data_IF_660784183409
#
_entry.id   IF_660784183409
#
_cell.length_a   1.000
_cell.length_b   1.000
_cell.length_c   1.000
_cell.angle_alpha   90.00
_cell.angle_beta   90.00
_cell.angle_gamma   90.00
#
_symmetry.space_group_name_H-M   'P 1'
#
loop_
_entity.id
_entity.type
_entity.pdbx_description
1 polymer ?
#
# COMPACT_ATOMS: atom_id res chain seq x y z
N UNK A 1 -16.81 -17.46 -6.46
CA UNK A 1 -17.25 -16.52 -5.62
C UNK A 1 -16.72 -14.97 -6.54
N UNK A 2 -18.23 -14.82 -6.45
CA UNK A 2 -18.65 -13.53 -6.58
C UNK A 2 -17.85 -12.60 -6.36
N UNK A 3 -16.85 -12.78 -6.14
CA UNK A 3 -15.72 -11.05 -5.56
C UNK A 3 -14.58 -11.04 -6.47
N UNK A 4 -15.35 -9.80 -7.09
CA UNK A 4 -14.79 -8.83 -8.07
C UNK A 4 -13.87 -8.06 -7.51
N UNK A 5 -12.69 -8.27 -8.08
CA UNK A 5 -11.50 -6.53 -7.70
C UNK A 5 -11.27 -6.01 -8.90
N UNK A 6 -11.67 -4.75 -8.92
CA UNK A 6 -12.32 -3.81 -10.17
C UNK A 6 -9.99 -3.35 -9.84
N UNK A 7 -9.91 -3.15 -8.86
CA UNK A 7 -8.09 -2.60 -8.79
C UNK A 7 -7.09 -3.70 -9.33
N UNK A 8 -7.35 -4.96 -9.12
CA UNK A 8 -6.47 -5.90 -9.93
C UNK A 8 -6.61 -5.61 -11.61
N UNK A 9 -6.92 -5.36 -11.60
CA UNK A 9 -7.13 -4.46 -13.19
C UNK A 9 -6.37 -3.31 -12.53
N UNK A 10 -4.95 -3.59 -12.93
CA UNK A 10 -4.06 -2.42 -13.59
C UNK A 10 -4.49 -1.71 -15.05
N UNK A 11 -4.97 -0.54 -14.97
CA UNK A 11 -5.42 0.20 -15.74
C UNK A 11 -4.72 -0.34 -17.09
N UNK A 12 -3.29 -0.55 -16.97
CA UNK A 12 -2.85 -1.55 -17.85
C UNK A 12 -2.95 -3.30 -18.07
N UNK A 13 -4.28 -3.65 -18.05
CA UNK A 13 -4.36 -5.17 -18.31
C UNK A 13 -5.53 -5.46 -19.47
N UNK A 14 -5.60 -6.27 -20.36
CA UNK A 14 -6.52 -6.28 -21.23
C UNK A 14 -7.48 -7.12 -20.19
N UNK A 15 -9.01 -6.67 -20.56
CA UNK A 15 -10.11 -7.26 -20.08
C UNK A 15 -10.85 -8.59 -20.40
N UNK A 16 -11.25 -9.03 -19.49
CA UNK A 16 -11.55 -10.35 -19.06
C UNK A 16 -12.98 -10.74 -20.09
N UNK A 17 -12.65 -11.71 -21.27
CA UNK A 17 -14.09 -11.80 -22.08
C UNK A 17 -14.28 -10.53 -22.95
N UNK A 18 -13.51 -9.33 -23.45
CA UNK A 18 -13.66 -8.36 -24.08
C UNK A 18 -13.69 -9.07 -25.06
N UNK A 19 -14.33 -9.33 -26.52
CA UNK A 19 -13.95 -9.88 -27.27
C UNK A 19 -13.69 -8.77 -28.50
N UNK A 20 -12.83 -7.99 -28.31
CA UNK A 20 -12.02 -7.03 -29.58
C UNK A 20 -11.77 -7.53 -30.46
N UNK A 21 -12.14 -7.65 -31.72
CA UNK A 21 -11.55 -8.29 -32.82
C UNK A 21 -9.71 -7.62 -33.25
N UNK A 22 -8.96 -7.53 -33.02
CA UNK A 22 -7.94 -7.60 -33.54
C UNK A 22 -7.64 -8.11 -34.63
N UNK A 23 -7.29 -7.61 -36.04
CA UNK A 23 -7.10 -8.13 -37.16
C UNK A 23 -5.52 -8.27 -36.87
N UNK A 24 -5.15 -9.88 -36.27
CA UNK A 24 -3.68 -9.73 -35.81
C UNK A 24 -3.87 -11.33 -35.38
N UNK A 25 -2.77 -11.87 -35.22
CA UNK A 25 -2.63 -13.51 -34.70
C UNK A 25 -3.20 -13.99 -33.18
N UNK A 26 -4.10 -14.30 -33.49
CA UNK A 26 -5.07 -14.52 -32.52
C UNK A 26 -4.24 -15.52 -31.08
N UNK A 27 -3.79 -15.03 -30.49
CA UNK A 27 -3.69 -15.24 -29.06
C UNK A 27 -4.74 -15.04 -28.37
N UNK A 28 -5.66 -16.06 -28.18
CA UNK A 28 -6.84 -15.69 -27.52
C UNK A 28 -6.42 -16.25 -25.85
N UNK A 29 -5.70 -15.57 -25.54
CA UNK A 29 -5.53 -15.71 -23.93
C UNK A 29 -6.38 -14.28 -23.11
N UNK A 30 -7.51 -14.29 -22.99
CA UNK A 30 -8.33 -13.61 -22.68
C UNK A 30 -8.71 -12.80 -21.39
N UNK A 31 -7.31 -12.24 -21.06
CA UNK A 31 -7.16 -11.30 -19.90
C UNK A 31 -7.34 -12.25 -18.85
N UNK A 32 -6.51 -11.16 -17.66
CA UNK A 32 -6.92 -11.45 -15.88
C UNK A 32 -8.17 -11.83 -15.56
N UNK A 33 -8.41 -12.95 -15.44
CA UNK A 33 -9.50 -12.99 -15.16
C UNK A 33 -10.06 -11.91 -13.77
N UNK A 34 -11.31 -11.74 -13.78
CA UNK A 34 -11.37 -10.51 -12.55
C UNK A 34 -11.95 -10.57 -11.13
N UNK A 35 -11.41 -12.03 -10.72
CA UNK A 35 -12.08 -13.06 -9.57
C UNK A 35 -10.59 -12.43 -8.53
N UNK A 36 -11.16 -12.34 -7.20
CA UNK A 36 -10.13 -12.29 -6.15
C UNK A 36 -9.13 -13.68 -5.92
N UNK A 37 -8.26 -13.08 -6.10
CA UNK A 37 -7.15 -14.87 -6.31
C UNK A 37 -6.96 -14.78 -4.30
N UNK A 38 -7.20 -16.18 -4.08
CA UNK A 38 -6.53 -16.84 -3.20
C UNK A 38 -5.14 -16.49 -2.94
N UNK A 39 -4.62 -15.71 -1.94
CA UNK A 39 -2.99 -15.36 -1.62
C UNK A 39 -2.61 -16.27 -0.95
N UNK A 40 -3.17 -16.34 0.59
CA UNK A 40 -2.61 -16.84 1.39
C UNK A 40 -3.66 -17.69 2.33
N UNK A 41 -3.42 -18.49 2.92
CA UNK A 41 -3.99 -19.33 3.69
C UNK A 41 -2.88 -19.41 5.78
N UNK A 42 -3.73 -18.92 6.55
CA UNK A 42 -3.13 -18.44 7.49
C UNK A 42 -3.85 -19.13 8.59
N UNK A 43 -3.23 -19.26 9.87
CA UNK A 43 -3.68 -20.16 10.99
C UNK A 43 -4.00 -18.88 11.55
N UNK A 44 -5.39 -18.66 12.15
CA UNK A 44 -6.63 -17.35 12.96
C UNK A 44 -6.45 -17.38 13.94
N UNK A 45 -5.26 -18.15 14.94
CA UNK A 45 -5.01 -17.37 16.25
C UNK A 45 -3.21 -16.92 16.20
N UNK A 46 -2.49 -17.34 15.32
CA UNK A 46 -1.03 -17.02 14.98
C UNK A 46 -0.80 -16.13 14.26
N UNK A 47 -2.10 -15.96 12.97
CA UNK A 47 -1.62 -15.22 11.59
C UNK A 47 -0.53 -15.49 10.84
N UNK A 48 -0.12 -16.95 11.10
CA UNK A 48 1.40 -17.48 10.87
C UNK A 48 1.18 -18.27 9.27
N UNK A 49 1.53 -18.28 8.42
CA UNK A 49 1.11 -19.05 6.80
C UNK A 49 1.19 -20.63 7.54
N UNK A 50 0.22 -21.31 6.91
CA UNK A 50 0.24 -22.63 7.40
C UNK A 50 0.60 -24.08 5.81
N UNK A 51 2.05 -23.68 5.78
CA UNK A 51 2.67 -23.79 4.91
C UNK A 51 2.92 -25.15 4.48
N UNK A 52 2.53 -25.99 5.08
CA UNK A 52 1.77 -27.37 4.70
C UNK A 52 0.90 -27.75 4.48
N UNK A 53 -0.24 -26.94 3.68
CA UNK A 53 -1.36 -26.75 3.79
C UNK A 53 -1.59 -26.03 2.44
N UNK A 54 -2.00 -25.94 1.30
CA UNK A 54 -2.44 -25.21 0.21
C UNK A 54 -3.75 -25.00 -0.37
N UNK A 55 -3.63 -24.53 -1.44
CA UNK A 55 -5.26 -24.14 -2.54
C UNK A 55 -4.62 -24.37 -3.72
N UNK A 56 -5.88 -24.29 -4.40
CA UNK A 56 -6.03 -24.26 -6.16
C UNK A 56 -7.42 -23.65 -6.11
N UNK A 57 -6.83 -22.71 -7.41
CA UNK A 57 -7.92 -21.83 -8.05
C UNK A 57 -8.27 -21.76 -9.31
N UNK A 58 -9.29 -22.04 -10.19
CA UNK A 58 -9.63 -22.32 -11.34
C UNK A 58 -10.76 -21.24 -11.25
N UNK A 59 -10.71 -20.18 -11.90
CA UNK A 59 -11.67 -18.98 -12.26
C UNK A 59 -12.11 -18.69 -11.01
N UNK A 60 -13.68 -18.15 -11.37
CA UNK A 60 -14.63 -18.20 -9.86
C UNK A 60 -14.64 -19.14 -8.96
N UNK A 61 -13.73 -20.73 -8.62
CA UNK A 61 -13.69 -21.48 -8.14
C UNK A 61 -12.44 -21.65 -7.26
N UNK A 62 -12.11 -21.73 -5.94
CA UNK A 62 -11.26 -22.31 -5.36
C UNK A 62 -11.25 -23.28 -4.28
N UNK A 63 -10.88 -24.39 -4.20
CA UNK A 63 -10.48 -25.72 -3.04
C UNK A 63 -9.35 -25.05 -2.31
N UNK A 64 -9.76 -25.02 -1.14
CA UNK A 64 -8.59 -24.62 0.16
C UNK A 64 -8.44 -26.03 0.93
N UNK A 65 -7.01 -26.75 1.10
CA UNK A 65 -7.14 -28.00 1.38
C UNK A 65 -6.17 -27.29 3.11
N UNK A 66 -6.96 -27.77 4.88
CA UNK A 66 -6.98 -27.64 5.53
C UNK A 66 -7.00 -28.62 6.36
N UNK A 67 -5.65 -28.72 7.61
CA UNK A 67 -5.82 -29.84 8.67
C UNK A 67 -6.63 -30.88 9.06
N UNK A 68 -6.70 -31.89 8.86
CA UNK A 68 -7.72 -32.67 9.79
C UNK A 68 -7.76 -32.40 11.22
N UNK A 69 -7.62 -31.07 11.68
CA UNK A 69 -7.38 -31.33 13.27
C UNK A 69 -8.54 -29.83 13.45
N UNK A 70 -10.05 -29.86 14.00
CA UNK A 70 -10.61 -29.16 14.53
C UNK A 70 -10.02 -28.48 15.41
N UNK A 71 -8.72 -28.28 15.96
CA UNK A 71 -8.25 -27.56 17.07
C UNK A 71 -7.78 -26.23 16.22
N UNK A 72 -6.82 -26.35 14.94
CA UNK A 72 -6.63 -25.40 13.94
C UNK A 72 -7.54 -24.67 12.89
N UNK A 73 -7.45 -23.35 13.39
CA UNK A 73 -9.09 -22.27 12.30
C UNK A 73 -7.65 -21.75 11.65
N UNK A 74 -8.31 -21.96 10.21
CA UNK A 74 -7.78 -21.28 8.88
C UNK A 74 -8.54 -20.14 8.41
N UNK A 75 -7.93 -19.08 8.69
CA UNK A 75 -8.34 -18.23 7.80
C UNK A 75 -7.75 -17.84 6.28
N UNK A 76 -8.94 -17.56 5.67
CA UNK A 76 -8.23 -17.48 3.83
C UNK A 76 -8.00 -15.98 3.39
N UNK A 77 -7.30 -15.02 3.19
CA UNK A 77 -7.04 -14.13 2.31
C UNK A 77 -7.27 -14.21 0.85
N UNK A 78 -7.43 -13.34 0.35
CA UNK A 78 -7.58 -13.16 -1.02
C UNK A 78 -7.22 -11.62 -1.18
N UNK A 79 -6.65 -11.83 -2.66
CA UNK A 79 -6.61 -10.48 -2.91
C UNK A 79 -4.82 -10.06 -2.68
N UNK A 80 -4.46 -9.28 -3.20
CA UNK A 80 -2.63 -8.84 -3.04
C UNK A 80 -2.68 -7.72 -2.21
N UNK A 81 -1.13 -7.27 -2.07
CA UNK A 81 -0.77 -5.39 -1.63
C UNK A 81 -1.09 -4.73 -2.12
N UNK A 82 -1.47 -4.71 -3.42
CA UNK A 82 -1.93 -4.07 -4.63
C UNK A 82 -2.80 -3.70 -5.04
N UNK A 83 -4.00 -4.74 -5.09
CA UNK A 83 -5.06 -4.91 -4.93
C UNK A 83 -6.44 -4.86 -3.95
N UNK A 84 -7.64 -4.68 -4.04
CA UNK A 84 -8.24 -4.89 -3.22
C UNK A 84 -7.96 -6.32 -2.36
N UNK A 85 -8.15 -6.21 -1.28
CA UNK A 85 -7.67 -7.18 -0.13
C UNK A 85 -8.91 -7.84 0.66
N UNK A 86 -9.61 -9.24 0.75
CA UNK A 86 -10.47 -9.79 1.68
C UNK A 86 -9.89 -10.81 2.02
N UNK A 87 -10.59 -11.17 3.52
CA UNK A 87 -10.57 -12.05 4.34
C UNK A 87 -11.99 -12.85 4.55
N UNK A 88 -11.61 -14.28 4.91
CA UNK A 88 -12.24 -15.25 5.32
C UNK A 88 -12.27 -15.72 6.57
N UNK A 89 -12.38 -15.35 7.94
CA UNK A 89 -12.02 -15.86 8.85
C UNK A 89 -13.27 -16.05 9.62
N UNK A 90 -14.57 -16.51 9.50
CA UNK A 90 -15.42 -17.13 9.88
C UNK A 90 -16.02 -16.74 11.60
N UNK A 91 -16.18 -15.35 11.51
CA UNK A 91 -16.32 -14.96 13.07
C UNK A 91 -17.65 -15.34 13.50
N UNK A 92 -17.81 -15.03 14.78
CA UNK A 92 -18.10 -15.73 15.73
C UNK A 92 -19.41 -14.69 16.16
N UNK A 93 -20.62 -14.66 16.96
CA UNK A 93 -21.40 -13.62 16.98
C UNK A 93 -21.01 -12.63 17.83
N UNK A 94 -19.90 -12.69 18.11
CA UNK A 94 -18.67 -11.83 19.06
C UNK A 94 -18.20 -10.81 18.39
N UNK A 95 -17.76 -11.49 17.13
CA UNK A 95 -17.40 -10.99 15.84
C UNK A 95 -15.96 -11.16 16.03
N UNK A 96 -15.33 -12.43 16.91
CA UNK A 96 -14.19 -12.96 17.21
C UNK A 96 -13.96 -14.18 15.75
N UNK A 97 -13.23 -14.19 15.51
CA UNK A 97 -12.84 -14.91 14.40
C UNK A 97 -12.14 -16.25 14.67
N UNK A 98 -12.96 -17.12 13.73
CA UNK A 98 -12.98 -18.45 14.68
C UNK A 98 -12.03 -19.42 13.75
N UNK A 99 -11.73 -19.01 12.65
CA UNK A 99 -11.56 -19.59 11.38
C UNK A 99 -12.17 -20.90 11.01
N UNK A 100 -12.43 -21.20 9.56
CA UNK A 100 -12.59 -22.56 9.28
C UNK A 100 -11.90 -23.74 10.13
N UNK A 101 -13.04 -24.81 10.19
CA UNK A 101 -12.16 -25.80 11.08
C UNK A 101 -12.86 -26.96 10.32
N UNK A 102 -12.31 -27.71 9.67
CA UNK A 102 -12.85 -29.10 9.50
C UNK A 102 -12.33 -30.19 9.68
N UNK A 103 -13.21 -31.95 9.63
CA UNK A 103 -12.85 -32.47 10.65
C UNK A 103 -11.87 -33.37 9.09
N UNK A 104 -11.31 -34.82 9.04
CA UNK A 104 -10.67 -36.01 7.99
C UNK A 104 -12.30 -36.29 7.46
N UNK A 105 -12.09 -36.16 5.99
CA UNK A 105 -13.20 -36.18 5.24
C UNK A 105 -14.74 -35.38 4.92
N UNK A 106 -14.50 -34.20 6.15
CA UNK A 106 -15.58 -33.27 5.44
C UNK A 106 -14.82 -32.11 4.59
N UNK A 107 -16.36 -32.46 4.04
CA UNK A 107 -15.96 -30.65 2.58
C UNK A 107 -16.62 -29.53 2.79
N UNK A 108 -16.66 -28.57 3.55
CA UNK A 108 -17.21 -27.44 3.65
C UNK A 108 -17.74 -26.45 1.95
N UNK A 109 -19.02 -26.75 1.48
CA UNK A 109 -18.89 -26.16 0.29
C UNK A 109 -19.67 -24.86 0.85
N UNK A 110 -18.93 -23.88 0.26
CA UNK A 110 -19.82 -22.29 0.54
C UNK A 110 -21.18 -22.01 -0.71
N UNK A 111 -21.15 -22.60 -1.13
CA UNK A 111 -22.03 -22.57 -2.03
C UNK A 111 -23.83 -21.84 -1.31
N UNK A 112 -24.62 -22.76 -0.53
CA UNK A 112 -25.55 -21.75 0.29
C UNK A 112 -25.46 -20.24 1.18
N UNK A 113 -24.05 -20.37 1.43
CA UNK A 113 -23.55 -18.71 2.01
C UNK A 113 -22.54 -18.37 0.73
N UNK A 114 -22.51 -18.01 0.31
CA UNK A 114 -21.61 -17.60 -0.75
C UNK A 114 -21.03 -15.95 -0.13
N UNK A 115 -19.93 -16.20 0.37
CA UNK A 115 -19.05 -15.18 0.95
C UNK A 115 -19.19 -13.42 -0.08
N UNK A 116 -20.67 -12.45 0.20
CA UNK A 116 -20.18 -11.70 -0.48
C UNK A 116 -19.34 -10.55 -0.19
N UNK A 117 -19.01 -9.78 -1.49
CA UNK A 117 -18.21 -8.33 -1.29
C UNK A 117 -18.43 -7.73 0.22
N UNK A 118 -19.59 -7.59 0.71
CA UNK A 118 -20.04 -7.03 2.56
C UNK A 118 -19.45 -7.81 3.34
N UNK A 119 -19.35 -9.27 3.38
CA UNK A 119 -19.15 -10.20 4.20
C UNK A 119 -17.59 -9.88 4.06
N UNK A 120 -17.44 -9.79 3.08
CA UNK A 120 -15.49 -9.79 3.15
C UNK A 120 -15.33 -8.51 3.69
N UNK A 121 -16.01 -7.14 2.95
CA UNK A 121 -15.81 -5.64 3.71
C UNK A 121 -15.58 -5.49 5.31
N UNK A 122 -17.11 -5.81 5.55
CA UNK A 122 -17.28 -6.44 7.06
C UNK A 122 -16.16 -7.22 7.96
N UNK A 123 -15.97 -8.12 7.62
CA UNK A 123 -14.59 -9.16 8.53
C UNK A 123 -13.54 -8.13 8.17
N UNK A 124 -12.96 -7.71 7.20
CA UNK A 124 -12.20 -6.74 6.79
C UNK A 124 -11.82 -5.87 7.60
N UNK A 125 -13.06 -4.90 8.16
CA UNK A 125 -12.77 -3.82 8.87
C UNK A 125 -12.89 -4.16 9.79
N UNK A 126 -13.62 -5.40 10.40
CA UNK A 126 -13.31 -5.70 11.97
C UNK A 126 -12.07 -6.29 12.47
N UNK A 127 -11.54 -7.25 11.26
CA UNK A 127 -10.00 -6.72 11.39
C UNK A 127 -9.05 -5.77 11.71
N UNK A 128 -9.10 -4.81 10.82
CA UNK A 128 -8.50 -3.82 10.61
C UNK A 128 -8.88 -2.93 11.85
N UNK A 129 -9.97 -3.02 12.64
CA UNK A 129 -10.33 -1.93 13.56
C UNK A 129 -9.74 -2.43 15.00
N UNK A 130 -9.91 -3.73 14.95
CA UNK A 130 -8.99 -4.31 16.04
C UNK A 130 -7.26 -4.12 16.07
N UNK A 131 -6.92 -4.35 14.54
CA UNK A 131 -5.74 -3.91 14.90
C UNK A 131 -5.12 -2.61 14.66
N UNK A 132 -5.97 -1.17 14.25
CA UNK A 132 -5.83 -0.05 14.95
C UNK A 132 -5.90 0.54 16.07
N UNK A 133 -7.43 -0.31 16.89
CA UNK A 133 -7.21 0.06 18.22
C UNK A 133 -5.93 -0.73 18.92
N UNK A 134 -5.48 -2.20 18.62
CA UNK A 134 -4.26 -2.71 19.58
C UNK A 134 -3.30 -1.57 19.21
N UNK A 135 -2.60 -1.38 18.12
CA UNK A 135 -1.78 -0.65 17.83
C UNK A 135 -1.93 1.07 18.71
N UNK A 136 -3.00 1.03 18.94
CA UNK A 136 -2.99 2.91 19.53
C UNK A 136 -3.07 2.56 21.17
N UNK A 137 -3.04 1.53 21.52
CA UNK A 137 -2.77 0.86 23.19
C UNK A 137 -1.23 1.00 23.28
N UNK A 138 -0.17 0.96 22.48
CA UNK A 138 1.12 0.89 22.58
C UNK A 138 1.43 2.39 21.62
N UNK A 139 0.95 3.51 21.54
CA UNK A 139 0.80 4.61 21.11
C UNK A 139 1.63 4.67 19.20
N UNK A 140 1.11 4.15 18.92
CA UNK A 140 1.59 3.22 17.25
C UNK A 140 0.20 3.46 16.19
N UNK A 141 0.21 4.62 16.19
CA UNK A 141 -0.81 5.27 14.91
C UNK A 141 -0.43 6.09 13.87
N UNK A 142 -1.27 5.57 12.89
CA UNK A 142 -1.66 6.00 11.14
C UNK A 142 -2.72 6.96 11.01
N UNK A 143 -2.06 8.06 11.07
CA UNK A 143 -3.57 8.64 10.36
C UNK A 143 -4.19 8.57 9.22
N UNK A 144 -3.41 8.06 8.38
CA UNK A 144 -3.84 7.52 7.20
C UNK A 144 -4.93 6.80 7.16
N UNK A 145 -3.80 5.49 7.50
CA UNK A 145 -5.08 4.02 7.69
C UNK A 145 -6.25 4.20 8.49
N UNK A 146 -6.24 5.40 9.90
CA UNK A 146 -7.54 5.38 10.62
C UNK A 146 -9.06 6.08 9.51
N UNK A 147 -8.01 7.36 8.75
CA UNK A 147 -8.98 7.90 7.86
C UNK A 147 -9.90 7.27 6.59
N UNK A 148 -8.82 6.28 6.51
CA UNK A 148 -9.68 5.07 5.21
C UNK A 148 -10.73 4.22 5.86
N UNK A 149 -10.01 3.86 7.14
CA UNK A 149 -10.88 3.09 8.30
C UNK A 149 -12.08 4.11 8.20
N UNK A 150 -12.54 4.91 8.83
CA UNK A 150 -13.73 5.96 8.75
C UNK A 150 -14.15 5.91 7.60
N UNK A 151 -13.91 6.51 6.43
CA UNK A 151 -14.74 6.71 5.07
C UNK A 151 -14.58 5.06 4.24
N UNK A 152 -14.32 3.98 5.23
CA UNK A 152 -14.98 2.92 4.72
C UNK A 152 -16.57 2.38 5.86
N UNK A 153 -16.23 3.28 6.89
CA UNK A 153 -17.46 3.08 7.68
C UNK A 153 -18.90 3.68 7.20
N UNK A 154 -18.17 5.11 6.91
CA UNK A 154 -19.34 6.49 6.24
C UNK A 154 -19.57 5.18 5.35
N UNK A 155 -19.09 4.87 3.78
CA UNK A 155 -19.41 3.88 2.32
C UNK A 155 -20.01 2.66 3.16
N UNK A 156 -20.07 1.88 4.16
CA UNK A 156 -20.41 0.81 4.39
C UNK A 156 -22.48 1.14 4.94
N UNK A 157 -22.11 1.87 5.54
CA UNK A 157 -23.56 2.86 5.73
C UNK A 157 -24.55 3.52 4.71
N UNK A 158 -23.69 3.89 3.78
CA UNK A 158 -24.36 4.02 2.58
C UNK A 158 -24.56 3.34 1.76
N UNK A 159 -24.27 1.97 1.84
CA UNK A 159 -24.29 1.09 0.74
C UNK A 159 -25.97 0.43 1.46
N UNK A 160 -25.41 0.35 2.52
CA UNK A 160 -26.86 -0.26 3.79
C UNK A 160 -27.79 0.47 3.58
N UNK A 161 -28.24 1.82 3.40
CA UNK A 161 -29.24 3.00 3.03
C UNK A 161 -29.77 2.61 1.81
N UNK A 162 -28.42 2.67 0.89
CA UNK A 162 -29.19 2.36 -1.07
C UNK A 162 -29.77 1.00 -0.78
N UNK A 163 -28.94 -0.01 0.06
CA UNK A 163 -30.08 -1.55 0.10
C UNK A 163 -31.35 -1.43 1.03
N UNK A 164 -31.76 -0.55 1.67
CA UNK A 164 -32.59 -0.67 2.21
C UNK A 164 -33.92 0.47 1.42
N UNK A 165 -33.40 1.17 0.42
CA UNK A 165 -34.23 1.44 -0.41
C UNK A 165 -34.59 0.89 -1.53
N UNK A 166 -33.33 -0.21 -1.84
CA UNK A 166 -33.67 -0.93 -3.15
C UNK A 166 -32.77 -0.86 -4.21
N UNK A 167 -31.79 0.46 -3.77
CA UNK A 167 -30.90 1.20 -4.82
C UNK A 167 -29.85 0.33 -5.29
N UNK A 168 -30.20 -1.18 -6.38
CA UNK A 168 -28.95 -1.83 -6.42
C UNK A 168 -27.40 -1.36 -7.00
N UNK A 169 -27.65 -0.17 -7.48
CA UNK A 169 -26.56 0.73 -8.35
C UNK A 169 -26.15 1.36 -7.43
N UNK A 170 -26.51 2.27 -6.51
CA UNK A 170 -26.07 2.93 -5.08
C UNK A 170 -25.41 1.83 -4.24
N UNK A 171 -26.13 0.59 -3.69
CA UNK A 171 -25.86 -0.13 -3.02
C UNK A 171 -24.22 -1.18 -3.40
N UNK A 172 -24.18 -0.93 -5.06
CA UNK A 172 -22.99 -1.77 -5.10
C UNK A 172 -21.77 -1.27 -5.70
N UNK A 173 -22.23 0.71 -6.11
CA UNK A 173 -21.17 1.48 -6.00
C UNK A 173 -20.83 1.71 -4.66
N UNK A 174 -20.95 2.01 -3.58
CA UNK A 174 -20.82 2.80 -2.24
C UNK A 174 -20.49 0.84 -1.58
N UNK A 175 -20.42 -0.17 -1.91
CA UNK A 175 -19.63 -1.20 -1.12
C UNK A 175 -18.21 -1.06 -1.57
N UNK A 176 -18.18 -0.93 -3.20
CA UNK A 176 -16.74 -1.10 -3.72
C UNK A 176 -15.78 -0.05 -3.44
N UNK A 177 -16.87 1.12 -3.05
CA UNK A 177 -15.84 2.11 -2.79
C UNK A 177 -15.73 1.85 -0.94
N UNK A 178 -16.66 1.24 -0.41
CA UNK A 178 -15.95 0.76 0.85
C UNK A 178 -14.63 -0.19 1.32
N UNK A 179 -14.85 -0.98 0.11
CA UNK A 179 -13.88 -2.29 0.12
C UNK A 179 -12.42 -1.69 -0.44
N UNK A 180 -12.39 -0.81 -1.30
CA UNK A 180 -10.99 -0.07 -1.62
C UNK A 180 -10.75 0.98 -0.68
N UNK A 181 -11.35 1.59 0.55
CA UNK A 181 -10.71 2.35 1.39
C UNK A 181 -10.44 1.52 2.69
N UNK A 182 -11.23 0.19 2.96
CA UNK A 182 -10.62 -0.65 3.82
C UNK A 182 -9.36 -1.83 3.40
N UNK A 183 -9.04 -1.49 1.80
CA UNK A 183 -8.07 -2.47 1.62
C UNK A 183 -7.07 -1.47 1.76
N UNK A 184 -6.82 -0.25 1.46
CA UNK A 184 -5.99 0.81 1.71
C UNK A 184 -5.23 1.26 3.57
N UNK A 185 -6.43 0.74 4.23
CA UNK A 185 -6.10 0.91 5.30
C UNK A 185 -5.58 -0.26 6.26
N UNK A 186 -5.96 -1.74 5.71
CA UNK A 186 -5.24 -2.91 5.92
C UNK A 186 -4.13 -2.56 5.06
N UNK A 187 -3.84 -2.06 4.11
CA UNK A 187 -2.31 -2.19 3.79
C UNK A 187 -1.35 -0.72 4.36
N UNK A 188 -1.90 0.02 4.86
CA UNK A 188 -1.37 1.20 5.77
C UNK A 188 -1.07 0.80 7.29
N UNK A 189 -1.79 -0.01 7.75
CA UNK A 189 -1.70 -0.67 8.84
C UNK A 189 -0.81 -1.89 8.87
N UNK A 190 -0.55 -2.60 8.26
CA UNK A 190 0.39 -3.98 7.54
C UNK A 190 1.67 -2.76 7.08
N UNK A 191 2.01 -1.67 6.52
CA UNK A 191 3.17 -0.93 6.33
C UNK A 191 3.37 -0.26 7.93
N UNK A 192 2.90 -0.19 8.40
CA UNK A 192 3.11 0.51 10.16
C UNK A 192 3.48 -0.76 10.68
N UNK A 193 3.21 -1.47 10.53
CA UNK A 193 3.66 -3.03 11.57
C UNK A 193 5.07 -3.27 11.13
N UNK A 194 5.26 -3.28 9.66
CA UNK A 194 6.15 -4.14 8.99
C UNK A 194 7.63 -2.69 9.31
N UNK A 195 7.48 -1.31 9.49
CA UNK A 195 8.03 -0.16 9.80
C UNK A 195 8.76 -0.50 11.04
N UNK A 196 7.61 -0.71 12.31
CA UNK A 196 7.98 -0.73 13.39
C UNK A 196 8.87 -2.32 13.72
N UNK A 197 8.40 -3.38 12.61
CA UNK A 197 9.47 -4.36 13.10
C UNK A 197 10.68 -4.03 12.27
N UNK A 198 10.79 -3.23 11.09
CA UNK A 198 11.89 -3.19 10.40
C UNK A 198 12.70 -2.10 11.58
N UNK A 199 12.27 -1.27 11.71
CA UNK A 199 13.15 -0.14 13.11
C UNK A 199 13.45 -0.59 14.16
N UNK A 200 12.70 -1.93 14.49
CA UNK A 200 13.33 -2.53 16.35
C UNK A 200 14.55 -3.33 15.24
N UNK A 201 14.44 -3.84 13.88
CA UNK A 201 16.20 -4.73 13.78
C UNK A 201 16.99 -3.42 13.44
N UNK A 202 16.82 -2.26 13.17
CA UNK A 202 17.42 -1.59 12.62
C UNK A 202 18.77 -1.06 13.93
N UNK A 203 17.45 -0.68 15.04
CA UNK A 203 18.10 -0.43 16.44
C UNK A 203 18.87 -1.05 16.89
N UNK A 204 19.02 -2.76 17.04
CA UNK A 204 19.82 -3.99 17.10
C UNK A 204 21.28 -3.53 16.31
N UNK A 205 21.19 -3.36 15.39
CA UNK A 205 21.83 -3.80 14.25
C UNK A 205 23.06 -2.23 14.92
N UNK A 206 22.48 -0.97 15.19
CA UNK A 206 23.12 -0.12 15.24
C UNK A 206 23.56 -0.21 17.22
N UNK A 207 23.03 -1.17 18.00
CA UNK A 207 23.25 -1.15 19.26
C UNK A 207 24.74 -1.77 19.20
N UNK A 208 25.21 -2.65 17.96
CA UNK A 208 26.79 -3.73 17.94
C UNK A 208 27.95 -2.44 18.10
N UNK A 209 27.92 -1.47 17.22
CA UNK A 209 29.18 -0.69 16.81
C UNK A 209 28.83 0.34 18.64
N UNK A 210 27.66 0.84 18.80
CA UNK A 210 27.46 1.60 20.00
C UNK A 210 27.95 1.14 21.29
N UNK A 211 27.53 -0.54 21.38
CA UNK A 211 28.34 -1.01 22.64
C UNK A 211 29.45 -0.90 22.70
N UNK A 212 30.29 -1.25 21.48
CA UNK A 212 31.83 -1.45 21.69
C UNK A 212 32.03 0.34 21.67
N UNK A 213 31.68 1.38 21.38
CA UNK A 213 31.45 3.07 21.91
C UNK A 213 31.82 3.27 22.77
N UNK A 214 30.89 2.50 23.58
CA UNK A 214 29.88 3.32 25.55
C UNK A 214 31.31 1.88 25.80
N UNK A 215 31.79 1.02 25.50
CA UNK A 215 32.79 0.29 26.78
C UNK A 215 34.07 1.18 26.56
N UNK A 216 34.51 1.42 25.21
CA UNK A 216 35.42 2.37 24.71
C UNK A 216 35.69 3.63 25.58
N UNK A 217 34.69 3.95 25.96
CA UNK A 217 34.26 5.38 26.33
C UNK A 217 34.34 5.64 27.98
N UNK A 218 33.68 4.76 28.48
CA UNK A 218 33.40 4.59 29.90
C UNK A 218 34.13 3.85 30.61
N UNK A 219 35.12 2.38 29.81
CA UNK A 219 34.86 1.36 30.63
C UNK A 219 36.25 1.06 29.82
N UNK A 220 37.44 1.02 29.39
CA UNK A 220 38.37 0.68 28.72
C UNK A 220 38.93 -0.59 29.09
N UNK A 221 39.16 -1.65 28.50
CA UNK A 221 39.53 -2.66 28.93
C UNK A 221 40.63 -2.94 28.08
N UNK A 222 41.72 -3.54 28.66
CA UNK A 222 42.93 -3.52 27.68
C UNK A 222 43.19 -5.48 27.19
N UNK A 223 41.90 -6.18 27.72
CA UNK A 223 42.26 -7.35 27.08
C UNK A 223 41.04 -7.59 26.18
N UNK A 224 41.58 -8.43 24.99
CA UNK A 224 39.70 -8.41 24.13
C UNK A 224 38.64 -9.29 24.94
N UNK A 225 39.47 -10.48 25.13
CA UNK A 225 38.15 -10.94 26.09
C UNK A 225 37.21 -10.32 27.27
N UNK A 226 37.80 -9.10 27.96
CA UNK A 226 37.40 -8.55 29.08
C UNK A 226 36.29 -7.18 27.83
N UNK A 227 37.39 -6.73 27.07
CA UNK A 227 36.47 -5.50 26.28
C UNK A 227 35.39 -6.03 25.39
N UNK A 228 35.30 -7.25 24.98
CA UNK A 228 34.26 -7.89 24.52
C UNK A 228 33.01 -8.24 25.58
N UNK A 229 33.49 -8.54 26.33
CA UNK A 229 32.55 -9.27 27.83
C UNK A 229 31.54 -7.92 28.27
N UNK A 230 32.50 -6.74 28.47
CA UNK A 230 31.71 -5.48 29.00
C UNK A 230 31.27 -4.89 27.84
N UNK A 231 30.94 -5.12 26.27
CA UNK A 231 30.46 -4.63 25.43
C UNK A 231 29.33 -5.37 25.57
N UNK A 232 29.02 -6.80 25.50
CA UNK A 232 28.19 -7.85 25.70
C UNK A 232 27.12 -7.70 27.10
N UNK A 233 27.68 -6.96 27.75
CA UNK A 233 26.98 -6.45 29.29
C UNK A 233 26.28 -5.12 28.96
N UNK A 234 27.05 -3.78 28.19
CA UNK A 234 26.32 -3.03 27.69
C UNK A 234 25.35 -3.36 26.83
N UNK A 235 25.37 -4.01 25.51
CA UNK A 235 24.26 -4.33 24.67
C UNK A 235 23.30 -4.95 25.50
N UNK A 236 23.59 -5.66 26.37
CA UNK A 236 22.14 -5.95 27.25
C UNK A 236 21.67 -5.18 28.16
N UNK A 237 22.18 -4.17 28.25
CA UNK A 237 21.27 -3.25 29.28
C UNK A 237 20.54 -2.28 27.99
N UNK A 238 20.96 -2.16 27.15
CA UNK A 238 20.25 -0.96 26.20
C UNK A 238 19.96 -1.61 25.23
N UNK A 239 19.50 -3.03 25.14
CA UNK A 239 18.73 -3.98 24.47
C UNK A 239 17.34 -4.11 25.56
N UNK A 240 17.58 -4.51 26.93
CA UNK A 240 16.59 -4.12 27.72
C UNK A 240 15.79 -3.54 27.87
N UNK A 241 16.41 -1.97 27.57
CA UNK A 241 15.95 -0.51 27.91
C UNK A 241 15.22 -0.05 26.53
N UNK A 242 15.97 -0.68 25.28
CA UNK A 242 14.81 -1.01 24.00
C UNK A 242 13.37 -1.86 24.40
N UNK A 243 13.45 -2.87 24.82
CA UNK A 243 12.58 -4.04 25.23
C UNK A 243 11.49 -2.89 25.76
N UNK A 244 11.84 -2.35 26.72
CA UNK A 244 10.96 -1.66 27.68
C UNK A 244 10.59 -0.27 26.69
N UNK A 245 10.94 0.48 26.54
CA UNK A 245 10.50 1.71 25.19
C UNK A 245 9.65 1.45 23.71
N UNK A 246 10.57 0.15 23.05
CA UNK A 246 9.97 0.41 21.51
C UNK A 246 8.63 -0.62 21.51
N UNK A 247 7.82 0.28 20.86
CA UNK A 247 6.40 -0.41 20.24
C UNK A 247 6.70 -2.24 19.84
N UNK A 248 7.95 -1.84 18.84
CA UNK A 248 7.89 -3.28 18.13
C UNK A 248 8.40 -4.16 18.31
N UNK A 249 8.64 -4.46 19.95
CA UNK A 249 8.56 -5.53 21.00
C UNK A 249 7.89 -6.08 21.70
N UNK A 250 6.54 -5.33 21.58
CA UNK A 250 5.04 -5.61 22.57
C UNK A 250 4.31 -5.92 20.69
N UNK A 251 4.29 -5.18 19.90
CA UNK A 251 3.63 -5.51 18.62
C UNK A 251 3.75 -6.67 17.63
N UNK A 252 5.01 -7.31 17.82
CA UNK A 252 5.51 -8.47 17.33
C UNK A 252 4.39 -9.44 17.49
N UNK A 253 3.55 -10.86 17.42
CA UNK A 253 2.74 -12.05 17.71
C UNK A 253 3.56 -12.76 18.42
N UNK A 254 5.05 -12.91 18.42
CA UNK A 254 6.17 -13.27 19.10
C UNK A 254 7.33 -12.59 19.15
N UNK A 255 7.41 -11.68 20.22
CA UNK A 255 8.42 -10.95 20.77
C UNK A 255 9.90 -12.25 20.87
N UNK A 256 9.60 -13.08 21.23
CA UNK A 256 10.97 -14.37 21.12
C UNK A 256 11.19 -14.80 19.80
N UNK A 257 10.42 -14.86 18.85
CA UNK A 257 10.92 -15.34 17.92
C UNK A 257 11.59 -13.82 17.07
N UNK A 258 11.29 -13.12 17.50
CA UNK A 258 11.91 -11.63 16.66
C UNK A 258 13.27 -11.92 17.28
N UNK A 259 13.68 -11.55 18.53
CA UNK A 259 14.72 -11.82 19.23
C UNK A 259 15.64 -12.97 19.01
N UNK A 260 14.71 -14.07 18.57
CA UNK A 260 15.86 -15.36 18.20
C UNK A 260 16.28 -15.02 17.15
N UNK A 261 15.57 -14.82 16.17
CA UNK A 261 15.66 -14.15 14.67
C UNK A 261 17.11 -13.60 14.74
N UNK A 262 16.92 -12.58 15.05
CA UNK A 262 18.22 -11.03 15.67
C UNK A 262 19.04 -12.02 16.36
N UNK A 263 19.15 -12.88 17.06
CA UNK A 263 20.23 -13.43 18.03
C UNK A 263 20.88 -14.49 16.69
N UNK A 264 20.10 -15.09 15.93
CA UNK A 264 20.70 -16.09 15.10
C UNK A 264 21.49 -14.94 14.24
N UNK A 265 20.96 -14.48 13.51
CA UNK A 265 21.66 -13.40 12.71
C UNK A 265 22.68 -12.98 13.09
N UNK A 266 22.91 -12.35 14.19
CA UNK A 266 24.17 -11.67 14.84
C UNK A 266 25.19 -12.65 15.13
N UNK A 267 24.97 -14.48 15.34
CA UNK A 267 25.86 -15.14 15.28
C UNK A 267 26.32 -15.46 14.05
N UNK A 268 25.30 -15.88 12.99
CA UNK A 268 25.51 -16.24 11.52
C UNK A 268 26.16 -15.19 10.49
N UNK A 269 26.00 -13.82 10.93
CA UNK A 269 27.01 -12.99 9.92
C UNK A 269 28.55 -13.13 9.95
N UNK A 270 29.13 -12.99 11.48
CA UNK A 270 30.22 -13.12 12.10
C UNK A 270 30.58 -14.27 11.29
N UNK A 271 30.44 -15.48 11.06
CA UNK A 271 30.37 -17.05 11.00
C UNK A 271 30.38 -17.00 9.69
N UNK A 272 29.55 -16.41 8.80
CA UNK A 272 29.48 -16.49 7.08
C UNK A 272 30.86 -15.27 6.90
N UNK A 273 31.12 -14.81 7.08
CA UNK A 273 32.21 -13.49 7.30
C UNK A 273 33.35 -14.50 6.92
N UNK A 274 33.46 -15.42 8.16
CA UNK A 274 34.63 -15.35 9.09
C UNK A 274 34.55 -16.94 7.53
N UNK A 275 33.75 -17.49 7.23
CA UNK A 275 33.79 -18.60 6.29
C UNK A 275 34.03 -17.92 4.69
N UNK A 276 33.93 -17.30 4.43
CA UNK A 276 33.57 -16.49 3.14
C UNK A 276 35.32 -15.85 3.21
N UNK A 277 35.96 -15.02 4.46
CA UNK A 277 37.16 -14.62 3.79
C UNK A 277 38.16 -15.92 4.53
N UNK A 278 38.13 -17.02 5.21
CA UNK A 278 38.42 -18.29 4.93
C UNK A 278 38.47 -18.84 3.65
N UNK A 279 37.14 -18.84 2.82
CA UNK A 279 37.34 -19.34 1.47
C UNK A 279 38.23 -18.61 1.16
N UNK A 280 38.20 -17.01 0.54
CA UNK A 280 38.63 -16.25 -0.05
C UNK A 280 40.41 -16.60 -0.14
N UNK A 281 40.70 -17.14 1.19
CA UNK A 281 42.24 -17.54 1.80
C UNK A 281 42.70 -18.28 1.01
N UNK A 282 42.06 -19.22 1.13
CA UNK A 282 42.21 -20.85 0.28
C UNK A 282 42.23 -20.79 -0.85
N UNK A 283 41.26 -19.71 -1.71
CA UNK A 283 41.50 -19.54 -3.33
C UNK A 283 42.67 -19.39 -3.97
N UNK A 284 42.92 -17.62 -2.96
CA UNK A 284 44.28 -17.30 -3.11
C UNK A 284 45.72 -18.22 -2.41
N UNK A 285 45.37 -19.29 -1.78
CA UNK A 285 46.47 -20.18 -1.54
C UNK A 285 46.36 -21.10 -2.93
N UNK A 286 46.01 -21.36 -3.47
CA UNK A 286 45.94 -22.29 -4.69
C UNK A 286 46.20 -21.33 -5.64
N UNK A 287 45.64 -20.33 -5.94
CA UNK A 287 45.86 -19.42 -7.37
C UNK A 287 47.07 -18.89 -7.36
N UNK A 288 47.73 -19.22 -8.35
CA UNK A 288 49.49 -19.17 -8.28
C UNK A 288 49.48 -17.47 -8.66
N UNK A 289 50.26 -16.50 -7.41
CA UNK A 289 51.17 -15.32 -7.48
C UNK A 289 51.06 -14.14 -8.43
N UNK A 290 49.53 -14.03 -9.41
CA UNK A 290 49.19 -13.45 -10.17
C UNK A 290 48.29 -12.48 -9.18
N UNK A 291 47.38 -13.12 -7.80
CA UNK A 291 46.28 -11.84 -7.99
C UNK A 291 47.27 -11.44 -6.12
N UNK A 292 48.42 -10.56 -6.84
CA UNK A 292 49.02 -10.11 -5.17
C UNK A 292 49.11 -8.48 -5.10
N UNK A 293 48.02 -8.13 -5.40
CA UNK A 293 47.88 -6.47 -5.16
C UNK A 293 46.37 -5.83 -4.63
N UNK A 294 46.04 -6.76 -3.81
CA UNK A 294 45.01 -6.49 -2.41
C UNK A 294 45.12 -6.59 -1.39
N UNK A 295 46.76 -6.35 -0.58
CA UNK A 295 46.93 -6.38 0.47
C UNK A 295 46.78 -4.48 1.21
N UNK A 296 46.31 -3.91 0.29
CA UNK A 296 45.67 -2.35 0.80
C UNK A 296 44.11 -2.32 1.68
N UNK A 297 43.45 -3.59 1.86
CA UNK A 297 42.34 -3.17 2.31
C UNK A 297 42.02 -4.36 3.69
N UNK A 298 42.55 -4.61 4.10
CA UNK A 298 43.18 -5.01 5.58
C UNK A 298 43.48 -4.19 6.37
N UNK A 299 44.97 -3.52 6.20
CA UNK A 299 45.55 -2.20 6.39
C UNK A 299 44.62 -1.14 6.60
N UNK A 300 43.53 -0.73 5.85
CA UNK A 300 42.98 0.49 5.90
C UNK A 300 41.95 -0.09 6.71
N UNK A 301 41.07 -1.29 7.18
CA UNK A 301 40.33 -1.37 8.02
C UNK A 301 41.19 -1.10 9.43
N UNK A 302 42.12 -1.99 9.45
CA UNK A 302 43.11 -1.34 11.10
C UNK A 302 43.24 0.11 11.05
N UNK A 303 43.48 0.17 10.33
CA UNK A 303 43.77 2.08 10.55
C UNK A 303 42.30 2.87 10.63
N UNK A 304 41.82 2.20 10.29
CA UNK A 304 40.13 3.39 10.75
C UNK A 304 39.52 2.51 12.06
N UNK A 305 39.82 1.52 12.49
CA UNK A 305 39.96 0.99 13.83
C UNK A 305 40.63 1.71 14.74
N UNK A 306 42.01 1.65 14.40
CA UNK A 306 43.16 2.39 15.24
C UNK A 306 42.70 3.84 15.17
N UNK A 307 42.11 4.67 14.63
CA UNK A 307 42.13 6.30 14.31
C UNK A 307 40.68 6.19 15.15
N UNK A 308 39.42 5.24 15.25
CA UNK A 308 38.50 5.51 16.00
C UNK A 308 38.74 5.00 17.66
N UNK A 309 39.68 4.15 18.11
CA UNK A 309 40.15 3.96 19.32
C UNK A 309 40.91 5.29 19.95
N UNK A 310 41.22 6.23 19.06
CA UNK A 310 42.23 7.16 19.12
C UNK A 310 40.97 8.38 19.43
N UNK A 311 40.50 8.55 18.64
CA UNK A 311 39.16 9.54 18.91
C UNK A 311 38.38 9.24 20.29
N UNK A 312 37.87 8.07 20.19
CA UNK A 312 37.34 7.82 21.64
C UNK A 312 38.56 8.53 22.86
N UNK A 313 39.76 7.72 22.82
CA UNK A 313 40.39 8.28 23.99
C UNK A 313 40.75 9.97 24.05
N UNK A 314 40.77 10.97 22.98
CA UNK A 314 40.51 11.81 22.77
C UNK A 314 39.59 12.85 23.56
N UNK A 315 38.23 11.97 23.21
CA UNK A 315 36.81 12.22 23.55
C UNK A 315 36.70 11.83 25.51
N UNK A 316 37.73 11.27 25.58
CA UNK A 316 37.50 10.89 27.62
C UNK A 316 38.02 11.41 28.13
N UNK A 317 39.52 11.95 27.29
CA UNK A 317 40.08 13.17 27.91
C UNK A 317 39.22 14.56 28.05
N UNK A 318 38.71 15.04 26.98
CA UNK A 318 37.78 16.26 27.52
C UNK A 318 36.20 16.55 27.76
N UNK A 319 35.73 15.69 28.77
CA UNK A 319 34.55 15.35 29.13
C UNK A 319 33.54 16.23 28.88
N UNK A 320 33.96 17.46 29.02
CA UNK A 320 32.86 18.27 29.08
C UNK A 320 32.48 18.82 28.04
N UNK A 321 33.90 18.87 26.95
CA UNK A 321 33.66 19.59 25.25
C UNK A 321 33.18 18.29 24.66
N UNK A 322 32.73 16.97 25.15
CA UNK A 322 32.60 16.13 24.78
C UNK A 322 30.85 15.69 25.36
N UNK A 323 30.62 15.92 26.87
CA UNK A 323 29.21 16.61 26.88
C UNK A 323 28.43 17.54 26.35
N UNK A 324 29.16 18.67 26.75
CA UNK A 324 28.14 19.50 25.68
C UNK A 324 27.40 19.24 24.00
N UNK A 325 29.07 18.52 23.22
CA UNK A 325 28.77 18.31 21.75
C UNK A 325 27.56 17.30 21.96
N UNK A 326 27.91 15.88 22.36
CA UNK A 326 26.56 14.70 22.73
C UNK A 326 25.30 15.44 22.93
N UNK A 327 24.90 16.56 24.04
CA UNK A 327 23.96 17.30 24.00
C UNK A 327 23.66 17.88 23.27
N UNK A 328 24.34 18.73 22.35
CA UNK A 328 24.56 19.46 20.95
C UNK A 328 23.78 18.99 20.21
N UNK A 329 24.23 17.33 19.59
CA UNK A 329 23.79 16.63 18.95
C UNK A 329 22.63 15.87 19.16
N UNK A 330 22.27 15.42 20.79
CA UNK A 330 21.26 14.48 20.63
C UNK A 330 19.67 15.44 20.84
N UNK A 331 20.35 16.88 21.32
CA UNK A 331 18.90 17.81 21.16
C UNK A 331 18.73 18.55 19.50
N UNK A 332 19.78 18.09 18.30
CA UNK A 332 19.55 18.52 17.38
C UNK A 332 18.84 17.34 16.63
N UNK A 333 19.41 16.28 16.92
CA UNK A 333 18.88 14.91 16.17
C UNK A 333 17.19 15.19 16.73
N UNK A 334 16.84 15.12 18.40
CA UNK A 334 15.96 15.45 18.52
C UNK A 334 14.63 15.83 18.13
N UNK A 335 15.10 17.39 17.94
CA UNK A 335 14.61 18.67 17.29
C UNK A 335 14.29 18.43 15.76
N UNK A 336 14.75 17.69 14.77
CA UNK A 336 14.85 17.17 13.45
C UNK A 336 13.73 16.23 13.55
N UNK A 337 14.05 14.98 14.30
CA UNK A 337 12.34 13.53 14.86
C UNK A 337 11.71 14.32 14.64
N UNK A 338 11.80 15.48 15.84
CA UNK A 338 10.01 15.65 16.25
C UNK A 338 9.66 17.21 15.16
N UNK A 339 10.60 17.35 14.49
CA UNK A 339 10.01 18.41 13.06
C UNK A 339 9.24 17.47 11.87
N UNK A 340 10.13 16.37 11.46
CA UNK A 340 9.75 15.10 10.70
C UNK A 340 8.53 14.47 11.00
N UNK A 341 7.99 14.37 12.03
CA UNK A 341 6.96 13.73 12.46
C UNK A 341 5.24 14.59 12.15
N UNK A 342 5.72 15.81 12.23
CA UNK A 342 4.95 16.80 12.22
C UNK A 342 4.50 16.89 10.44
N UNK A 343 5.65 16.90 9.84
CA UNK A 343 5.59 17.02 8.37
C UNK A 343 5.08 15.87 7.26
N UNK A 344 4.79 14.65 8.26
CA UNK A 344 3.80 13.36 6.91
C UNK A 344 3.19 13.76 6.56
N UNK A 345 2.45 14.55 6.73
CA UNK A 345 0.95 14.66 5.77
C UNK A 345 1.18 15.20 4.19
N UNK A 346 1.57 14.34 3.64
CA UNK A 346 2.14 14.17 2.32
C UNK A 346 0.66 13.92 1.41
N UNK A 347 -0.83 14.52 1.01
CA UNK A 347 -1.45 14.85 0.23
C UNK A 347 -0.48 14.28 -0.84
N UNK A 348 0.06 13.27 -1.57
CA UNK A 348 0.08 12.88 -3.22
C UNK A 348 -1.37 13.64 -3.82
N UNK A 349 -1.87 14.54 -4.08
CA UNK A 349 -2.25 15.26 -5.46
C UNK A 349 -1.47 15.13 -6.32
N UNK A 350 -1.44 13.91 -7.54
CA UNK A 350 -0.95 13.29 -8.53
C UNK A 350 -1.22 14.95 -9.26
N UNK A 351 -0.59 15.81 -9.77
CA UNK A 351 -0.25 16.55 -10.31
C UNK A 351 -0.99 16.18 -11.93
N UNK A 352 -1.79 16.80 -12.46
CA UNK A 352 -2.51 16.27 -14.09
C UNK A 352 -0.99 16.39 -14.79
N UNK A 353 -1.08 15.29 -15.88
CA UNK A 353 -0.16 15.12 -16.72
C UNK A 353 -0.51 15.45 -17.78
N UNK A 354 -0.47 16.93 -17.99
CA UNK A 354 -0.15 17.75 -19.21
C UNK A 354 -1.86 18.26 -19.53
N UNK A 355 -1.78 19.52 -19.15
CA UNK A 355 -2.85 20.25 -19.38
C UNK A 355 -3.61 20.71 -20.99
N UNK A 356 -4.25 20.12 -21.88
CA UNK A 356 -4.46 19.69 -22.44
C UNK A 356 -6.30 20.29 -22.88
N UNK A 357 -6.24 21.01 -24.57
CA UNK A 357 -7.66 21.68 -24.41
C UNK A 357 -8.53 20.50 -24.52
N UNK A 358 -9.67 20.02 -23.74
CA UNK A 358 -10.60 18.97 -23.85
C UNK A 358 -11.73 19.28 -25.18
N UNK A 359 -12.32 18.35 -25.99
CA UNK A 359 -13.29 18.85 -26.47
C UNK A 359 -14.87 18.54 -26.06
N UNK A 360 -14.61 18.27 -25.12
CA UNK A 360 -16.05 18.50 -24.41
C UNK A 360 -16.08 18.86 -23.04
N UNK A 361 -17.06 19.37 -22.23
CA UNK A 361 -17.56 20.12 -21.38
C UNK A 361 -17.99 18.78 -20.09
N UNK A 362 -16.96 18.53 -19.26
CA UNK A 362 -17.25 17.12 -18.40
C UNK A 362 -15.85 16.82 -17.94
N UNK A 363 -15.79 15.66 -16.87
CA UNK A 363 -15.26 14.88 -16.80
C UNK A 363 -14.81 13.48 -17.51
N UNK A 364 -13.71 12.79 -17.94
CA UNK A 364 -13.82 11.51 -19.06
C UNK A 364 -12.91 10.81 -18.28
N UNK A 365 -13.92 9.73 -17.64
CA UNK A 365 -13.08 8.57 -17.31
C UNK A 365 -12.79 7.26 -18.14
N UNK A 366 -11.60 7.31 -18.21
CA UNK A 366 -10.98 6.33 -19.24
C UNK A 366 -10.01 5.29 -19.32
N UNK A 367 -10.18 3.99 -19.27
CA UNK A 367 -8.74 3.22 -18.70
C UNK A 367 -7.45 3.95 -19.36
N UNK A 368 -6.29 3.74 -18.42
CA UNK A 368 -5.45 4.86 -18.52
C UNK A 368 -3.98 4.17 -19.25
N UNK A 369 -4.13 2.59 -19.68
CA UNK A 369 -2.68 1.95 -20.35
C UNK A 369 -3.66 2.43 -21.88
N UNK A 370 -4.97 1.85 -22.18
CA UNK A 370 -5.68 2.08 -23.84
C UNK A 370 -7.09 2.54 -23.60
N UNK A 371 -7.02 3.74 -24.19
CA UNK A 371 -7.74 4.75 -24.43
C UNK A 371 -9.45 4.08 -25.17
N UNK A 372 -8.83 2.55 -25.99
CA UNK A 372 -9.63 1.67 -26.99
C UNK A 372 -10.27 0.54 -26.17
N UNK A 373 -9.79 0.41 -24.94
CA UNK A 373 -10.77 -0.56 -24.29
C UNK A 373 -12.23 0.29 -23.43
N UNK A 374 -12.88 -0.64 -23.04
CA UNK A 374 -13.58 0.10 -22.50
C UNK A 374 -13.56 0.02 -20.76
N UNK A 375 -14.37 0.63 -19.77
CA UNK A 375 -13.62 0.64 -18.28
C UNK A 375 -14.75 -1.12 -18.64
N UNK A 376 -14.62 -1.44 -16.88
CA UNK A 376 -15.06 -2.58 -16.61
C UNK A 376 -16.57 -2.41 -16.08
N UNK A 377 -17.07 -3.39 -16.38
CA UNK A 377 -19.05 -3.06 -16.24
C UNK A 377 -18.86 -2.42 -14.25
N UNK A 378 -18.83 -3.15 -13.70
CA UNK A 378 -18.46 -3.11 -12.20
C UNK A 378 -18.32 -1.39 -11.76
N UNK A 379 -17.01 -1.12 -12.70
CA UNK A 379 -16.79 -0.23 -12.23
C UNK A 379 -17.63 1.61 -12.70
N UNK A 380 -17.69 1.53 -14.19
CA UNK A 380 -19.28 1.60 -14.64
C UNK A 380 -20.12 1.92 -13.35
N UNK A 381 -20.66 0.65 -13.08
CA UNK A 381 -22.16 0.59 -12.06
C UNK A 381 -21.46 1.03 -11.12
N UNK A 382 -20.04 1.00 -10.86
CA UNK A 382 -20.04 1.76 -9.33
C UNK A 382 -19.36 3.38 -9.33
N UNK A 383 -19.20 4.09 -10.45
CA UNK A 383 -19.32 4.86 -11.18
C UNK A 383 -20.92 5.97 -11.13
N UNK A 384 -21.94 5.20 -11.76
CA UNK A 384 -23.25 4.91 -11.85
C UNK A 384 -23.50 5.66 -10.48
N UNK A 385 -23.74 4.61 -9.45
CA UNK A 385 -24.18 4.63 -8.68
C UNK A 385 -23.71 5.63 -7.59
N UNK A 386 -22.47 6.17 -7.46
CA UNK A 386 -21.59 7.31 -6.81
C UNK A 386 -21.75 8.73 -6.97
N UNK A 387 -22.09 8.78 -9.02
CA UNK A 387 -22.20 9.78 -9.38
C UNK A 387 -23.65 9.99 -9.44
N UNK A 388 -24.85 9.13 -9.38
CA UNK A 388 -26.16 9.62 -9.87
C UNK A 388 -26.43 10.55 -9.77
N UNK A 389 -26.11 11.29 -8.36
CA UNK A 389 -26.90 12.22 -8.04
C UNK A 389 -25.98 13.50 -7.78
N UNK A 390 -24.54 13.61 -8.57
CA UNK A 390 -23.99 14.36 -8.28
C UNK A 390 -23.59 14.77 -10.03
N UNK A 391 -24.09 13.87 -10.73
CA UNK A 391 -23.70 14.49 -12.28
C UNK A 391 -24.20 13.54 -13.53
N UNK A 392 -24.78 13.86 -14.57
CA UNK A 392 -24.99 13.58 -15.51
C UNK A 392 -24.44 12.51 -16.18
N UNK A 393 -24.41 10.94 -16.23
CA UNK A 393 -23.06 10.23 -16.46
C UNK A 393 -23.93 9.46 -18.19
N UNK A 394 -22.81 9.34 -18.57
CA UNK A 394 -23.00 9.35 -20.34
C UNK A 394 -21.90 8.16 -20.60
N UNK A 395 -22.92 6.45 -20.87
CA UNK A 395 -22.02 5.73 -21.37
C UNK A 395 -20.81 5.63 -22.78
N UNK A 396 -19.93 5.97 -23.07
CA UNK A 396 -19.13 6.19 -24.18
C UNK A 396 -18.30 5.07 -24.70
N UNK A 397 -19.44 4.34 -25.41
CA UNK A 397 -18.69 2.72 -26.01
C UNK A 397 -18.56 2.53 -27.27
N UNK A 398 -17.86 1.90 -28.17
CA UNK A 398 -17.87 1.80 -29.29
C UNK A 398 -19.02 1.51 -30.23
N UNK A 399 -19.47 1.79 -30.80
CA UNK A 399 -21.11 1.18 -31.54
C UNK A 399 -21.24 -0.04 -32.38
N UNK A 400 -20.66 -1.22 -31.52
CA UNK A 400 -20.45 -2.25 -31.87
C UNK A 400 -20.75 -3.25 -30.63
N UNK A 401 -21.64 -3.25 -30.14
CA UNK A 401 -22.56 -3.90 -29.37
C UNK A 401 -24.46 -3.94 -29.65
N UNK A 402 -25.03 -4.06 -30.37
CA UNK A 402 -26.23 -4.45 -30.21
C UNK A 402 -26.21 -6.04 -29.18
N UNK A 403 -26.76 -5.07 -27.95
CA UNK A 403 -27.18 -6.79 -27.15
C UNK A 403 -28.61 -6.12 -27.01
N UNK A 404 -29.42 -6.80 -27.13
CA UNK A 404 -30.87 -6.60 -27.02
C UNK A 404 -31.79 -6.38 -25.53
N UNK A 405 -30.86 -6.56 -24.31
CA UNK A 405 -31.46 -6.73 -22.77
C UNK A 405 -31.14 -5.55 -22.29
N UNK A 406 -31.41 -4.54 -22.98
CA UNK A 406 -31.69 -3.58 -21.92
C UNK A 406 -32.13 -2.34 -22.56
N UNK A 407 -33.53 -1.91 -21.74
CA UNK A 407 -34.40 -0.59 -22.29
C UNK A 407 -33.71 0.56 -22.05
N UNK A 408 -32.85 0.90 -22.58
CA UNK A 408 -32.05 2.19 -23.14
C UNK A 408 -33.32 3.21 -23.91
N UNK A 409 -33.64 3.57 -22.83
CA UNK A 409 -34.75 4.94 -23.46
C UNK A 409 -34.21 5.89 -24.78
N UNK A 410 -34.91 5.59 -26.09
CA UNK A 410 -34.51 6.38 -27.20
C UNK A 410 -34.64 7.55 -27.41
N UNK A 411 -33.58 7.95 -27.62
CA UNK A 411 -33.01 9.17 -27.66
C UNK A 411 -32.21 9.43 -29.16
N UNK A 412 -32.63 10.01 -30.06
CA UNK A 412 -32.38 9.43 -31.37
C UNK A 412 -31.08 9.84 -31.74
N UNK A 413 -30.14 8.96 -32.09
CA UNK A 413 -28.66 9.07 -32.79
C UNK A 413 -28.62 8.93 -33.98
N UNK A 414 -28.65 10.22 -34.43
CA UNK A 414 -28.25 10.34 -35.91
C UNK A 414 -26.62 10.59 -35.95
N UNK A 415 -26.71 9.73 -36.66
CA UNK A 415 -24.83 9.24 -37.22
C UNK A 415 -24.74 10.10 -38.12
N UNK A 416 -23.82 11.24 -38.23
CA UNK A 416 -23.23 11.63 -39.12
C UNK A 416 -21.53 11.14 -39.08
N UNK A 417 -21.40 10.18 -40.56
CA UNK A 417 -20.59 9.86 -40.77
C UNK A 417 -19.32 10.98 -41.45
N UNK A 418 -17.93 10.45 -41.31
CA UNK A 418 -16.59 11.07 -41.84
C UNK A 418 -16.32 11.18 -43.00
N UNK A 419 -17.34 12.38 -44.15
CA UNK A 419 -16.60 12.00 -44.78
C UNK A 419 -15.32 13.29 -45.13
N UNK A 420 -14.27 12.53 -45.63
CA UNK A 420 -13.03 13.78 -46.00
C UNK A 420 -13.40 14.62 -46.88
N UNK A 421 -13.71 16.06 -46.60
CA UNK A 421 -14.06 17.20 -47.13
C UNK A 421 -13.71 18.60 -46.52
N UNK A 422 -12.84 19.23 -46.88
CA UNK A 422 -12.67 20.56 -46.62
C UNK A 422 -14.48 21.57 -46.84
N UNK A 423 -14.42 21.98 -46.27
CA UNK A 423 -15.50 23.12 -46.21
C UNK A 423 -16.20 23.64 -44.71
N UNK A 424 -16.09 25.05 -44.86
CA UNK A 424 -16.95 26.17 -44.38
C UNK A 424 -17.54 25.99 -42.40
N UNK A 425 -16.79 26.84 -41.92
CA UNK A 425 -17.78 27.03 -40.56
C UNK A 425 -19.09 27.96 -40.81
N UNK A 426 -20.03 27.93 -40.76
CA UNK A 426 -21.44 28.64 -40.61
C UNK A 426 -22.35 27.99 -40.20
N UNK A 427 -22.44 27.20 -39.60
CA UNK A 427 -24.09 26.55 -39.10
C UNK A 427 -23.97 26.38 -38.00
N UNK A 428 -24.05 26.73 -36.96
CA UNK A 428 -24.14 26.41 -35.33
C UNK A 428 -24.30 27.40 -34.73
N UNK A 429 -24.11 28.87 -35.35
CA UNK A 429 -24.31 30.39 -34.47
C UNK A 429 -26.02 30.34 -33.80
N UNK A 430 -26.59 29.88 -35.23
CA UNK A 430 -28.47 30.60 -35.33
C UNK A 430 -29.74 29.79 -34.35
N UNK A 431 -28.71 28.84 -33.29
CA UNK A 431 -30.16 27.88 -32.37
C UNK A 431 -30.04 27.99 -31.31
N UNK A 432 -28.65 28.77 -30.41
CA UNK A 432 -28.72 29.28 -29.35
C UNK A 432 -29.38 30.64 -28.26
N UNK A 433 -29.63 31.41 -29.89
CA UNK A 433 -29.81 32.65 -29.14
C UNK A 433 -31.60 32.56 -29.48
N UNK A 434 -32.27 31.54 -29.40
CA UNK A 434 -33.47 31.88 -28.85
C UNK A 434 -34.36 31.34 -27.78
N UNK A 435 -33.38 31.00 -26.71
CA UNK A 435 -33.55 30.36 -25.44
C UNK A 435 -33.10 31.38 -24.54
N UNK A 436 -32.21 32.50 -24.26
CA UNK A 436 -31.60 33.04 -23.51
C UNK A 436 -32.49 34.31 -22.99
N UNK A 437 -33.58 34.63 -24.16
CA UNK A 437 -33.99 36.10 -24.16
C UNK A 437 -35.11 35.55 -23.62
N UNK A 438 -35.68 35.37 -22.83
CA UNK A 438 -36.61 35.81 -21.56
C UNK A 438 -36.29 35.60 -19.85
N UNK A 439 -35.09 35.46 -19.18
CA UNK A 439 -34.48 35.76 -18.10
C UNK A 439 -33.49 36.73 -17.84
N UNK A 440 -34.21 38.23 -18.29
CA UNK A 440 -33.26 39.49 -16.94
C UNK A 440 -34.20 40.90 -17.74
N UNK A 441 -34.89 41.20 -17.33
CA UNK A 441 -35.74 42.36 -17.71
C UNK A 441 -36.01 42.58 -15.89
N UNK A 442 -35.16 42.89 -15.24
CA UNK A 442 -35.15 43.49 -13.72
C UNK A 442 -34.19 43.66 -13.53
N UNK A 443 -32.38 44.80 -13.42
CA UNK A 443 -32.54 46.01 -12.39
C UNK A 443 -31.07 46.88 -13.39
N UNK A 444 -31.56 47.82 -13.45
CA UNK A 444 -31.14 49.08 -14.14
C UNK A 444 -30.14 49.22 -13.14
N UNK A 445 -28.94 49.94 -14.18
CA UNK A 445 -28.17 51.74 -13.40
C UNK A 445 -27.06 50.86 -12.53
N UNK A 446 -25.57 50.98 -12.66
CA UNK A 446 -25.06 52.18 -12.71
C UNK A 446 -23.73 52.30 -13.38
N UNK A 447 -23.56 52.97 -14.19
CA UNK A 447 -21.74 53.82 -13.95
C UNK A 447 -20.64 52.83 -14.29
N UNK A 448 -20.04 53.14 -16.20
CA UNK A 448 -19.71 53.93 -16.71
C UNK A 448 -18.22 53.94 -16.59
N UNK A 449 -17.45 53.18 -17.75
CA UNK A 449 -16.25 54.01 -17.95
C UNK A 449 -14.60 53.41 -18.41
N UNK A 450 -14.22 53.27 -19.14
CA UNK A 450 -12.70 53.22 -19.94
C UNK A 450 -11.62 52.44 -19.04
N UNK A 451 -10.61 52.15 -20.38
CA UNK A 451 -9.39 52.13 -20.44
C UNK A 451 -8.21 51.05 -20.78
N UNK A 452 -7.82 50.58 -21.83
CA UNK A 452 -6.65 50.03 -21.74
C UNK A 452 -5.89 49.95 -21.59
N UNK A 453 -4.84 48.86 -20.44
CA UNK A 453 -3.22 48.89 -20.52
C UNK A 453 -2.99 47.53 -20.27
N UNK A 454 -2.63 47.05 -21.12
CA UNK A 454 -1.01 46.03 -21.55
C UNK A 454 0.22 47.26 -19.77
N UNK A 455 0.54 46.16 -19.38
CA UNK A 455 1.88 45.89 -18.91
C UNK A 455 2.21 44.21 -18.50
N UNK A 456 3.94 44.29 -19.40
CA UNK A 456 4.27 43.09 -19.43
C UNK A 456 5.24 43.24 -17.95
N UNK A 457 5.77 42.22 -17.41
CA UNK A 457 6.78 42.21 -16.19
C UNK A 457 7.50 40.96 -16.57
N UNK A 458 8.94 40.96 -17.46
CA UNK A 458 9.78 39.91 -16.87
C UNK A 458 10.97 39.95 -15.79
N UNK A 459 11.00 39.22 -15.49
CA UNK A 459 12.06 38.71 -14.16
C UNK A 459 12.98 38.83 -14.51
N UNK A 460 14.42 39.60 -13.75
CA UNK A 460 15.99 38.95 -14.12
C UNK A 460 16.25 38.10 -12.68
N UNK A 461 16.64 37.48 -13.04
CA UNK A 461 18.01 36.44 -12.37
C UNK A 461 19.18 37.05 -12.07
N UNK A 462 19.50 37.62 -11.04
CA UNK A 462 21.51 37.57 -10.52
C UNK A 462 21.49 36.47 -10.05
#
# INVERSE_FOLDING_TARGET
FDLIDPQRYNPSSYVFRSFYHHYGHQHADGGVSPHLRISEIKNVDSHTDMERWGFTQQGPTAMVFLPADYRVGAEVLMGSLFTNFGILNNPDADGVPQGYKLQSGETLRMTTGKPTGLTCVNQLASLNGERLRRFATYDVRSPLATQYHEQSAEALDAARQSRAIGDRHGEAGHLQRAWIFESQAYRDTLKLLLDVVATTVLYFVLLIPFSFLIERLMFPQRTALRTVLVATIVFAVFAALLYMFHPGFKLAHNVVVTTTAFVIVVMTIPALIMLLLRGVAMLRAIGSKQIITQQSEAESAGVVIAALSLAVSNMRRRRLRTGLTLLTITTLVMALVLLTTSAAFDFRILEPSGTGLASFQGLQIYNARDRRQALLPEMVEMYEGVLADKAGILRRGPVSAFNPVSPVLRGELVGAGVRHGRASVSACRRRISSTVGQIDKHTSQTTMATHQRKDVIRFPRL
#
